data_IF_501543886920
#
_entry.id   IF_501543886920
#
_cell.length_a   1.000
_cell.length_b   1.000
_cell.length_c   1.000
_cell.angle_alpha   90.00
_cell.angle_beta   90.00
_cell.angle_gamma   90.00
#
_symmetry.space_group_name_H-M   'P 1'
#
loop_
_entity.id
_entity.type
_entity.pdbx_description
1 polymer ?
#
# COMPACT_ATOMS: atom_id res chain seq x y z
N UNK A 1 67.29 -22.78 -43.58
CA UNK A 1 66.39 -22.08 -43.81
C UNK A 1 65.33 -23.21 -42.88
N UNK A 2 64.61 -21.88 -42.18
CA UNK A 2 63.78 -21.94 -41.47
C UNK A 2 61.93 -22.31 -42.10
N UNK A 3 60.90 -23.37 -41.28
CA UNK A 3 59.64 -23.53 -41.92
C UNK A 3 59.11 -23.84 -40.45
N UNK A 4 58.79 -23.24 -39.51
CA UNK A 4 57.91 -23.69 -38.84
C UNK A 4 56.01 -23.42 -39.11
N UNK A 5 55.58 -24.78 -39.35
CA UNK A 5 54.26 -24.58 -39.22
C UNK A 5 53.74 -25.00 -37.64
N UNK A 6 52.95 -23.82 -37.33
CA UNK A 6 52.25 -23.76 -36.42
C UNK A 6 51.02 -24.78 -35.96
N UNK A 7 50.69 -25.46 -35.29
CA UNK A 7 49.43 -25.86 -35.00
C UNK A 7 48.60 -24.90 -34.15
N UNK A 8 47.26 -24.87 -34.60
CA UNK A 8 46.11 -23.86 -34.71
C UNK A 8 45.58 -25.05 -33.91
N UNK A 9 45.26 -25.65 -32.95
CA UNK A 9 44.22 -26.14 -31.87
C UNK A 9 43.10 -24.93 -32.08
N UNK A 10 41.92 -24.86 -32.63
CA UNK A 10 41.12 -23.74 -32.59
C UNK A 10 39.79 -24.88 -31.99
N UNK A 11 39.69 -24.38 -30.71
CA UNK A 11 38.36 -25.12 -29.89
C UNK A 11 37.10 -24.48 -30.46
N UNK A 12 36.63 -24.72 -30.90
CA UNK A 12 35.03 -24.46 -30.91
C UNK A 12 34.61 -24.20 -29.48
N UNK A 13 34.44 -22.71 -29.25
CA UNK A 13 33.26 -22.25 -28.28
C UNK A 13 31.87 -22.76 -28.71
N UNK A 14 31.49 -23.84 -28.37
CA UNK A 14 29.82 -23.71 -27.75
C UNK A 14 29.04 -22.43 -27.41
N UNK A 15 29.09 -21.36 -27.68
CA UNK A 15 28.03 -20.26 -26.98
C UNK A 15 26.75 -20.80 -26.44
N UNK A 16 26.89 -21.33 -25.32
CA UNK A 16 25.44 -22.24 -24.33
C UNK A 16 25.06 -20.06 -24.21
N UNK A 17 24.17 -20.46 -24.63
CA UNK A 17 23.01 -18.86 -24.50
C UNK A 17 22.51 -19.10 -23.37
N UNK A 18 22.60 -19.38 -22.25
CA UNK A 18 22.20 -19.70 -20.98
C UNK A 18 21.42 -18.98 -21.50
N UNK A 19 19.98 -18.31 -21.70
CA UNK A 19 18.79 -17.61 -21.61
C UNK A 19 18.81 -17.54 -20.22
N UNK A 20 18.85 -16.84 -19.11
CA UNK A 20 18.38 -16.48 -17.78
C UNK A 20 17.12 -16.95 -17.58
N UNK A 21 16.70 -17.85 -16.54
CA UNK A 21 15.88 -18.61 -16.48
C UNK A 21 14.73 -17.32 -16.35
N UNK A 22 13.83 -17.65 -17.03
CA UNK A 22 12.63 -16.41 -17.10
C UNK A 22 11.98 -16.59 -15.35
N UNK A 23 12.39 -15.66 -14.66
CA UNK A 23 11.96 -15.49 -13.17
C UNK A 23 10.28 -15.27 -13.25
N UNK A 24 8.91 -16.10 -13.00
CA UNK A 24 8.13 -16.15 -13.32
C UNK A 24 8.04 -15.50 -11.47
N UNK A 25 7.73 -13.87 -11.63
CA UNK A 25 7.70 -13.48 -10.29
C UNK A 25 6.47 -14.14 -9.50
N UNK A 26 6.54 -15.10 -8.95
CA UNK A 26 5.12 -15.18 -8.13
C UNK A 26 4.98 -13.80 -7.56
N UNK A 27 3.92 -12.84 -8.23
CA UNK A 27 3.03 -12.35 -8.09
C UNK A 27 2.05 -13.10 -7.19
N UNK A 28 2.34 -12.34 -5.70
CA UNK A 28 1.35 -13.39 -4.83
C UNK A 28 0.00 -12.26 -4.78
N UNK A 29 -0.80 -12.79 -6.03
CA UNK A 29 -1.96 -12.28 -5.74
C UNK A 29 -2.76 -12.31 -4.61
N UNK A 30 -3.44 -11.25 -4.31
CA UNK A 30 -4.26 -11.34 -3.12
C UNK A 30 -5.88 -12.24 -4.55
N UNK A 31 -6.30 -12.99 -3.05
CA UNK A 31 -7.24 -13.98 -3.77
C UNK A 31 -8.46 -12.84 -3.98
N UNK A 32 -9.63 -13.35 -4.92
CA UNK A 32 -10.64 -12.86 -4.90
C UNK A 32 -11.60 -12.28 -3.78
N UNK A 33 -11.32 -11.00 -3.52
CA UNK A 33 -11.93 -10.45 -2.16
C UNK A 33 -13.20 -9.48 -2.31
N UNK A 34 -14.52 -9.66 -1.12
CA UNK A 34 -15.18 -8.67 -1.08
C UNK A 34 -15.77 -8.58 0.05
N UNK A 35 -15.78 -7.65 0.33
CA UNK A 35 -16.15 -7.34 1.75
C UNK A 35 -16.35 -5.46 1.85
N UNK A 36 -16.58 -5.45 3.56
CA UNK A 36 -16.50 -3.98 3.58
C UNK A 36 -15.43 -2.90 4.39
N UNK A 37 -16.31 -1.54 4.65
CA UNK A 37 -15.51 -0.74 5.19
C UNK A 37 -16.13 -0.48 6.50
N UNK A 38 -14.93 -1.04 7.66
CA UNK A 38 -15.98 -0.55 9.18
C UNK A 38 -15.30 0.80 9.32
N UNK A 39 -15.92 2.00 8.94
CA UNK A 39 -16.18 2.75 9.44
C UNK A 39 -16.31 3.07 10.96
N UNK A 40 -15.65 4.69 11.42
CA UNK A 40 -15.71 4.82 12.96
C UNK A 40 -14.35 5.36 13.10
N UNK A 41 -13.19 5.22 13.30
CA UNK A 41 -12.29 5.58 13.23
C UNK A 41 -11.73 7.00 13.04
N UNK A 42 -11.83 6.78 11.61
CA UNK A 42 -11.79 8.12 10.79
C UNK A 42 -13.10 8.94 10.77
N UNK A 43 -14.17 9.13 11.47
CA UNK A 43 -15.38 9.66 12.23
C UNK A 43 -14.35 11.07 12.79
N UNK A 44 -14.93 12.09 11.90
CA UNK A 44 -13.84 13.36 12.17
C UNK A 44 -13.00 13.87 11.34
N UNK A 45 -13.03 12.93 10.23
CA UNK A 45 -11.55 13.57 9.57
C UNK A 45 -12.12 14.21 8.31
N UNK A 46 -11.86 15.22 7.57
CA UNK A 46 -12.32 16.17 6.56
C UNK A 46 -11.21 15.92 5.46
N UNK A 47 -11.67 16.32 4.35
CA UNK A 47 -10.96 16.50 2.74
C UNK A 47 -9.48 17.01 2.68
N UNK A 48 -9.45 18.09 4.00
CA UNK A 48 -8.64 18.81 3.80
C UNK A 48 -7.28 17.39 5.05
N UNK A 49 -7.59 16.87 4.94
CA UNK A 49 -6.55 15.93 6.12
C UNK A 49 -6.31 16.75 7.77
N UNK A 50 -7.94 17.68 7.74
CA UNK A 50 -7.78 17.95 9.33
C UNK A 50 -8.75 17.17 10.12
N UNK A 51 -8.38 16.54 11.34
CA UNK A 51 -9.06 15.57 11.93
C UNK A 51 -9.75 16.56 13.02
N UNK A 52 -11.32 16.03 13.11
CA UNK A 52 -11.77 16.10 14.57
C UNK A 52 -12.23 14.86 15.58
N UNK A 53 -13.04 14.98 16.38
CA UNK A 53 -13.52 14.14 17.52
C UNK A 53 -13.76 13.03 16.37
N UNK A 54 -12.90 11.72 16.68
CA UNK A 54 -13.19 9.83 16.20
C UNK A 54 -13.68 9.16 17.31
N UNK A 55 -14.65 8.36 16.89
CA UNK A 55 -15.03 7.20 17.97
C UNK A 55 -14.98 5.60 16.83
N UNK A 56 -13.96 5.50 17.29
CA UNK A 56 -13.71 3.56 16.61
C UNK A 56 -14.92 2.67 17.15
N UNK A 57 -15.39 2.45 15.91
CA UNK A 57 -16.67 1.08 16.03
C UNK A 57 -16.06 -0.05 17.49
N UNK A 58 -16.63 -0.91 17.50
CA UNK A 58 -17.09 -1.72 17.98
C UNK A 58 -16.52 -2.99 17.18
N UNK A 59 -16.13 -4.24 18.02
CA UNK A 59 -15.86 -5.52 17.54
C UNK A 59 -17.26 -5.97 16.10
N UNK A 60 -18.61 -5.85 16.96
CA UNK A 60 -19.33 -6.85 17.24
C UNK A 60 -20.05 -6.87 15.58
N UNK A 61 -19.95 -5.87 14.92
CA UNK A 61 -20.05 -6.17 13.12
C UNK A 61 -19.32 -7.11 12.25
N UNK A 62 -18.09 -7.51 13.05
CA UNK A 62 -17.07 -8.04 12.18
C UNK A 62 -17.96 -9.29 11.92
N UNK A 63 -18.07 -10.12 12.66
CA UNK A 63 -19.19 -11.46 12.53
C UNK A 63 -20.25 -11.39 11.79
N UNK A 64 -20.86 -10.48 12.16
CA UNK A 64 -22.18 -10.58 10.72
C UNK A 64 -22.03 -10.22 9.41
N UNK A 65 -20.59 -9.67 9.45
CA UNK A 65 -20.18 -9.13 7.84
C UNK A 65 -19.62 -10.79 7.56
N UNK A 66 -19.09 -11.68 8.27
CA UNK A 66 -18.41 -12.52 7.68
C UNK A 66 -19.36 -13.80 8.14
N UNK A 67 -20.02 -13.96 8.30
CA UNK A 67 -21.64 -14.51 8.10
C UNK A 67 -22.25 -14.06 6.70
N UNK A 68 -21.96 -12.75 6.43
CA UNK A 68 -22.67 -12.32 4.87
C UNK A 68 -21.85 -12.54 3.42
N UNK A 69 -20.16 -13.13 4.14
CA UNK A 69 -19.45 -13.77 3.16
C UNK A 69 -18.46 -12.92 3.08
N UNK A 70 -18.20 -11.66 3.90
CA UNK A 70 -17.01 -11.05 3.79
C UNK A 70 -15.81 -11.24 4.38
N UNK A 71 -14.76 -11.35 3.52
CA UNK A 71 -13.60 -11.95 3.23
C UNK A 71 -12.12 -11.18 3.39
N UNK A 72 -12.52 -9.75 3.56
CA UNK A 72 -11.87 -8.33 3.77
C UNK A 72 -12.66 -7.07 4.21
N UNK A 73 -11.63 -6.54 5.58
CA UNK A 73 -11.92 -5.36 6.27
C UNK A 73 -11.47 -4.71 6.09
N UNK A 74 -11.99 -3.65 5.63
CA UNK A 74 -11.11 -2.20 5.24
C UNK A 74 -11.87 -1.36 6.45
N UNK A 75 -10.61 -0.77 7.31
CA UNK A 75 -10.63 0.02 8.55
C UNK A 75 -9.63 1.33 8.14
N UNK A 76 -10.77 2.20 8.00
CA UNK A 76 -10.67 3.51 7.87
C UNK A 76 -10.04 4.05 9.19
N UNK A 77 -8.78 4.59 9.24
CA UNK A 77 -8.49 5.57 10.69
C UNK A 77 -7.64 7.45 10.10
N UNK A 78 -8.23 7.79 11.10
CA UNK A 78 -6.67 9.21 11.02
C UNK A 78 -5.31 9.24 11.52
N UNK A 79 -5.05 9.90 10.16
CA UNK A 79 -3.21 9.66 11.13
C UNK A 79 -3.41 10.25 12.63
N UNK A 80 -3.75 11.45 12.78
CA UNK A 80 -3.73 12.09 14.28
C UNK A 80 -4.43 11.14 15.45
N UNK A 81 -5.24 10.33 14.75
CA UNK A 81 -5.79 9.10 16.27
C UNK A 81 -4.45 7.90 16.48
N UNK A 82 -4.05 7.79 15.45
CA UNK A 82 -2.90 6.72 15.43
C UNK A 82 -1.63 7.26 16.41
N UNK A 83 -1.25 8.64 15.89
CA UNK A 83 -0.15 8.78 16.62
C UNK A 83 -0.04 9.85 17.50
N UNK A 84 -1.83 10.59 18.37
CA UNK A 84 -2.15 11.05 19.01
C UNK A 84 -1.30 12.96 18.64
N UNK A 85 -2.09 12.83 17.50
CA UNK A 85 -1.17 14.60 16.81
C UNK A 85 0.20 14.53 16.30
N UNK A 86 1.01 13.68 17.03
CA UNK A 86 2.20 13.93 16.81
C UNK A 86 2.68 13.84 15.02
N UNK A 87 2.26 14.35 14.63
CA UNK A 87 2.71 14.53 12.69
C UNK A 87 4.23 14.24 12.46
N UNK A 88 5.11 13.96 13.01
CA UNK A 88 6.24 13.17 13.05
C UNK A 88 6.31 11.63 12.92
N UNK A 89 5.68 11.58 14.00
CA UNK A 89 5.05 9.76 14.08
C UNK A 89 6.05 8.78 14.99
N UNK A 90 6.45 9.69 16.29
CA UNK A 90 7.50 9.32 16.27
C UNK A 90 7.11 7.97 17.25
N UNK A 91 6.03 7.79 17.33
CA UNK A 91 5.26 6.47 18.34
C UNK A 91 3.88 6.49 17.75
N UNK A 92 3.40 5.21 17.85
CA UNK A 92 1.84 5.01 18.62
C UNK A 92 1.46 5.94 19.73
N UNK A 93 0.34 5.84 19.63
CA UNK A 93 -0.48 6.78 20.60
C UNK A 93 -1.19 5.20 21.87
N UNK A 94 -0.57 5.09 22.91
CA UNK A 94 -0.55 3.98 23.68
C UNK A 94 -2.46 3.81 23.89
N UNK A 95 -3.20 4.81 23.72
CA UNK A 95 -4.63 4.90 23.86
C UNK A 95 -5.45 4.62 23.04
N UNK A 96 -5.22 5.37 22.26
CA UNK A 96 -6.06 5.57 20.95
C UNK A 96 -5.97 4.16 20.16
N UNK A 97 -4.17 4.05 19.89
CA UNK A 97 -4.13 3.20 19.09
C UNK A 97 -4.60 1.77 19.26
N UNK A 98 -4.59 1.74 20.58
CA UNK A 98 -4.85 0.07 21.14
C UNK A 98 -6.25 0.27 21.10
N UNK A 99 -7.64 0.84 21.09
CA UNK A 99 -8.51 0.67 20.23
C UNK A 99 -8.28 0.36 18.64
N UNK A 100 -8.13 0.83 18.08
CA UNK A 100 -8.03 0.80 16.76
C UNK A 100 -6.95 -0.51 16.80
N UNK A 101 -5.86 -1.76 17.32
CA UNK A 101 -4.94 -2.87 17.65
C UNK A 101 -5.78 -3.54 17.74
N UNK A 102 -6.83 -3.30 18.83
CA UNK A 102 -7.95 -4.30 19.26
C UNK A 102 -9.24 -4.39 17.88
N UNK A 103 -9.39 -3.61 17.25
CA UNK A 103 -10.49 -3.75 15.99
C UNK A 103 -9.87 -4.45 14.72
N UNK A 104 -8.29 -4.15 14.19
CA UNK A 104 -7.43 -5.20 13.40
C UNK A 104 -7.55 -6.39 13.99
N UNK A 105 -7.20 -6.73 14.94
CA UNK A 105 -6.53 -7.92 15.79
C UNK A 105 -7.95 -8.81 15.70
N UNK A 106 -9.19 -8.57 15.60
CA UNK A 106 -10.69 -9.02 15.89
C UNK A 106 -10.74 -9.59 14.55
N UNK A 107 -10.43 -8.28 13.47
CA UNK A 107 -11.09 -8.69 12.14
C UNK A 107 -9.94 -9.80 11.09
N UNK A 108 -8.76 -9.58 12.18
CA UNK A 108 -7.80 -10.54 11.53
C UNK A 108 -7.67 -12.46 12.12
N UNK A 109 -8.76 -12.61 13.34
CA UNK A 109 -9.03 -13.14 13.85
C UNK A 109 -10.11 -14.06 13.41
N UNK A 110 -10.23 -13.64 12.35
CA UNK A 110 -11.75 -14.08 11.42
C UNK A 110 -11.07 -14.95 10.66
N UNK A 111 -9.66 -14.78 10.22
CA UNK A 111 -8.96 -15.39 9.50
C UNK A 111 -8.81 -14.81 7.76
N UNK A 112 -9.55 -13.43 7.66
CA UNK A 112 -9.38 -12.70 7.03
C UNK A 112 -8.61 -11.79 7.02
N UNK A 113 -8.60 -10.94 5.45
CA UNK A 113 -7.97 -9.79 4.84
C UNK A 113 -7.83 -8.93 5.69
N UNK A 114 -7.59 -7.78 6.30
CA UNK A 114 -7.74 -6.48 6.90
C UNK A 114 -7.04 -5.37 6.17
N UNK A 115 -7.40 -4.69 5.53
CA UNK A 115 -6.70 -3.14 5.15
C UNK A 115 -6.43 -2.12 6.31
N UNK A 116 -5.54 -1.41 6.44
CA UNK A 116 -5.71 -0.69 7.35
C UNK A 116 -5.11 0.34 6.33
N UNK A 117 -6.65 1.70 6.77
CA UNK A 117 -6.76 2.84 5.64
C UNK A 117 -6.37 4.05 6.49
N UNK A 118 -5.24 4.65 6.16
CA UNK A 118 -4.51 6.57 6.62
C UNK A 118 -5.64 6.70 5.50
N UNK A 119 -6.73 7.79 6.55
CA UNK A 119 -7.58 8.28 6.31
C UNK A 119 -7.66 9.81 5.94
N UNK A 120 -6.61 10.09 5.62
CA UNK A 120 -6.14 11.49 5.21
C UNK A 120 -5.90 12.63 4.19
N UNK A 121 -6.08 12.14 2.72
CA UNK A 121 -6.49 12.74 2.07
C UNK A 121 -4.91 13.36 1.49
N UNK A 122 -4.03 12.38 1.51
CA UNK A 122 -2.46 12.99 1.59
C UNK A 122 -2.30 14.13 2.33
N UNK A 123 -2.93 14.57 3.18
CA UNK A 123 -2.41 15.83 4.51
C UNK A 123 -2.42 15.50 5.74
N UNK A 124 -2.57 16.68 6.21
CA UNK A 124 -2.38 16.70 7.67
C UNK A 124 -2.36 18.29 8.15
N UNK A 125 -3.47 18.44 8.48
CA UNK A 125 -3.95 19.76 8.35
C UNK A 125 -4.28 20.96 7.67
N UNK A 126 -4.51 20.60 6.16
CA UNK A 126 -4.15 21.37 5.01
C UNK A 126 -3.24 20.88 3.79
N UNK A 127 -2.13 20.90 5.30
CA UNK A 127 -0.87 20.60 4.24
C UNK A 127 -0.33 19.34 3.74
N UNK A 128 0.08 19.23 2.62
CA UNK A 128 -0.20 17.63 1.66
C UNK A 128 1.54 17.66 1.60
N UNK A 129 1.46 16.55 2.41
CA UNK A 129 2.45 15.40 2.31
C UNK A 129 3.63 15.73 1.33
N UNK A 130 5.30 15.81 1.93
CA UNK A 130 6.21 16.12 1.04
C UNK A 130 6.20 17.54 -0.08
N UNK A 131 5.03 18.37 -0.09
CA UNK A 131 4.86 19.25 -0.38
C UNK A 131 4.24 20.74 0.06
N UNK A 132 4.32 20.98 1.81
CA UNK A 132 4.53 21.92 2.17
C UNK A 132 3.36 21.41 3.53
N UNK A 133 3.15 20.27 3.47
CA UNK A 133 3.01 19.77 4.75
C UNK A 133 3.71 18.82 5.64
N UNK A 134 3.31 17.83 6.24
CA UNK A 134 4.02 16.65 6.57
C UNK A 134 5.64 16.32 5.47
N UNK A 135 6.79 15.52 6.22
CA UNK A 135 7.17 15.57 4.89
C UNK A 135 7.68 13.79 4.33
N UNK A 136 8.30 13.68 3.68
CA UNK A 136 8.07 12.16 3.03
C UNK A 136 8.37 11.20 4.45
N UNK A 137 9.61 11.66 5.27
CA UNK A 137 10.25 10.82 6.12
C UNK A 137 9.17 10.83 7.43
N UNK A 138 8.14 11.93 7.40
CA UNK A 138 7.22 11.32 8.65
C UNK A 138 6.36 10.57 8.06
N UNK A 139 6.06 10.90 7.15
CA UNK A 139 4.65 10.16 6.31
C UNK A 139 5.52 7.97 6.17
N UNK A 140 6.92 8.20 6.44
CA UNK A 140 7.54 7.01 6.10
C UNK A 140 7.65 6.70 7.74
N UNK A 141 7.82 7.16 8.55
CA UNK A 141 7.74 6.93 10.17
C UNK A 141 6.84 6.38 10.88
N UNK A 142 5.50 6.90 9.98
CA UNK A 142 4.18 6.14 10.47
C UNK A 142 3.76 4.99 9.90
N UNK A 143 4.08 4.65 8.37
CA UNK A 143 4.28 3.47 8.25
C UNK A 143 5.96 2.22 8.56
N UNK A 144 6.42 3.13 8.42
CA UNK A 144 7.44 1.98 9.84
C UNK A 144 6.75 1.50 11.07
N UNK A 145 6.21 2.23 11.39
CA UNK A 145 5.66 1.68 12.69
C UNK A 145 4.35 0.70 12.70
N UNK A 146 3.63 1.51 12.16
CA UNK A 146 2.44 0.09 11.34
C UNK A 146 2.92 -0.88 11.25
N UNK A 147 4.07 -1.20 10.18
CA UNK A 147 5.05 -1.78 9.64
C UNK A 147 5.30 -3.09 10.41
N UNK A 148 6.25 -2.45 11.59
CA UNK A 148 6.59 -3.07 12.80
C UNK A 148 5.66 -3.86 13.31
N UNK A 149 4.78 -2.98 13.80
CA UNK A 149 3.32 -3.86 14.52
C UNK A 149 2.97 -5.02 13.87
N UNK A 150 2.98 -5.00 12.88
CA UNK A 150 1.52 -5.94 11.99
C UNK A 150 2.62 -6.98 11.08
N UNK A 151 4.18 -6.88 10.88
CA UNK A 151 5.33 -7.75 10.48
C UNK A 151 4.60 -9.02 9.71
N UNK A 152 3.99 -9.18 11.14
CA UNK A 152 4.09 -10.76 11.28
C UNK A 152 2.82 -11.27 10.39
N UNK A 153 1.74 -10.15 10.24
CA UNK A 153 -0.05 -10.73 10.24
C UNK A 153 0.22 -10.99 8.55
N UNK A 154 0.39 -11.39 7.89
CA UNK A 154 0.23 -12.09 6.29
C UNK A 154 -1.33 -11.59 5.85
N UNK A 155 -1.96 -11.39 6.17
CA UNK A 155 -3.61 -10.91 5.43
C UNK A 155 -3.34 -9.31 6.18
N UNK A 156 -2.75 -8.72 6.73
CA UNK A 156 -2.31 -7.00 6.66
C UNK A 156 -2.57 -6.78 5.04
N UNK A 157 -3.32 -5.31 4.60
CA UNK A 157 -2.83 -4.88 4.00
C UNK A 157 -2.61 -3.22 4.40
N UNK A 158 -1.66 -2.79 3.70
CA UNK A 158 -1.16 -1.46 4.05
C UNK A 158 -1.74 -0.15 3.03
N UNK A 159 -2.71 -0.02 3.43
CA UNK A 159 -3.09 1.27 2.43
C UNK A 159 -3.01 2.68 3.08
N UNK A 160 -1.91 2.14 2.21
CA UNK A 160 -1.03 3.97 1.97
C UNK A 160 -1.99 5.21 2.43
N UNK A 161 -2.69 5.42 2.21
CA UNK A 161 -3.68 6.78 1.73
C UNK A 161 -4.71 6.47 1.39
N UNK A 162 -5.95 7.29 2.56
CA UNK A 162 -7.07 7.18 1.67
C UNK A 162 -7.26 8.06 0.52
N UNK A 163 -7.36 8.24 -0.87
CA UNK A 163 -8.16 9.60 -1.75
C UNK A 163 -7.02 11.12 -1.86
N UNK A 164 -5.70 10.51 -1.80
CA UNK A 164 -4.81 11.79 -2.53
C UNK A 164 -5.73 12.64 -3.89
N UNK A 165 -5.69 14.02 -3.50
CA UNK A 165 -6.38 14.88 -4.55
C UNK A 165 -5.33 15.98 -4.36
N UNK A 166 -5.28 16.67 -5.79
CA UNK A 166 -5.26 18.32 -5.78
C UNK A 166 -3.52 18.32 -5.14
N UNK A 167 -2.62 16.88 -5.82
CA UNK A 167 -1.61 17.04 -5.26
C UNK A 167 -0.84 17.33 -6.16
N UNK A 168 1.15 17.02 -6.54
CA UNK A 168 1.78 16.96 -7.46
C UNK A 168 1.95 15.65 -7.21
N UNK A 169 1.30 15.10 -8.73
CA UNK A 169 1.85 13.36 -8.45
C UNK A 169 3.39 12.76 -8.62
N UNK A 170 3.94 13.61 -9.08
CA UNK A 170 5.43 13.00 -9.13
C UNK A 170 5.88 13.08 -7.58
N UNK A 171 6.20 14.34 -7.23
CA UNK A 171 6.43 14.54 -5.38
C UNK A 171 5.47 13.10 -4.80
N UNK A 172 4.24 13.28 -5.15
CA UNK A 172 3.24 11.97 -3.99
C UNK A 172 3.82 10.62 -4.75
N UNK A 173 4.56 10.12 -5.72
CA UNK A 173 5.15 8.91 -5.73
C UNK A 173 6.70 9.32 -5.30
N UNK A 174 6.84 9.60 -5.35
CA UNK A 174 8.13 9.68 -4.51
C UNK A 174 7.86 9.78 -3.06
N UNK A 175 6.82 10.06 -1.97
CA UNK A 175 6.33 9.80 -0.93
C UNK A 175 6.24 8.64 -0.73
N UNK A 176 5.33 7.98 -1.46
CA UNK A 176 4.70 6.58 -1.59
C UNK A 176 5.85 5.99 -1.61
N UNK A 177 6.73 6.05 -2.84
CA UNK A 177 7.77 5.34 -2.44
C UNK A 177 8.78 4.83 -0.85
N UNK A 178 9.07 5.93 -0.41
CA UNK A 178 9.64 6.49 0.59
C UNK A 178 8.97 5.20 2.21
N UNK A 179 7.21 5.77 1.72
CA UNK A 179 6.41 4.72 2.35
C UNK A 179 7.16 3.25 2.36
N UNK A 180 6.65 2.71 1.32
CA UNK A 180 6.88 1.70 0.62
C UNK A 180 8.10 0.82 1.26
N UNK A 181 9.22 1.32 1.29
CA UNK A 181 10.75 1.32 1.53
C UNK A 181 10.92 1.29 3.02
N UNK A 182 10.01 2.29 3.58
CA UNK A 182 9.74 2.16 5.32
C UNK A 182 9.26 0.60 6.14
N UNK A 183 8.00 0.02 4.89
CA UNK A 183 7.27 -1.02 5.40
C UNK A 183 8.07 -2.18 5.42
N UNK A 184 8.95 -2.60 4.13
CA UNK A 184 9.51 -3.39 3.96
C UNK A 184 11.11 -3.54 4.75
N UNK A 185 10.99 -2.30 4.79
CA UNK A 185 12.88 -1.78 5.74
C UNK A 185 12.36 -2.54 7.53
N UNK A 186 10.98 -2.14 7.54
CA UNK A 186 10.87 -2.67 9.29
C UNK A 186 10.28 -4.44 8.99
N UNK A 187 10.53 -5.01 8.69
CA UNK A 187 10.68 -6.47 8.00
C UNK A 187 9.03 -7.34 7.61
N UNK A 188 8.07 -6.02 7.14
CA UNK A 188 6.57 -6.63 6.36
C UNK A 188 6.76 -6.73 5.20
N UNK A 189 7.25 -7.90 4.74
CA UNK A 189 7.44 -8.37 3.15
C UNK A 189 6.58 -9.40 2.90
N UNK A 190 5.65 -9.75 3.78
CA UNK A 190 4.89 -10.86 3.09
C UNK A 190 3.31 -9.81 2.72
N UNK A 191 3.43 -8.91 3.33
CA UNK A 191 1.97 -8.03 3.18
C UNK A 191 1.93 -7.28 1.82
N UNK A 192 0.70 -7.36 1.24
CA UNK A 192 0.32 -6.28 0.42
C UNK A 192 0.46 -4.57 0.88
N UNK A 193 0.44 -3.98 0.05
CA UNK A 193 0.62 -2.20 -0.43
C UNK A 193 -0.02 -2.37 -1.37
N UNK A 194 -1.50 -1.38 -0.86
CA UNK A 194 -2.51 -0.18 -1.67
C UNK A 194 -1.38 0.86 -1.67
N UNK A 195 -1.32 1.55 -3.44
CA UNK A 195 -0.94 2.33 -3.70
C UNK A 195 -1.60 3.38 -4.03
N UNK A 196 -2.29 4.54 -3.40
CA UNK A 196 -3.63 5.56 -3.89
C UNK A 196 -2.92 6.35 -4.86
N UNK A 197 -3.69 6.86 -5.77
CA UNK A 197 -3.11 7.73 -6.74
C UNK A 197 -3.80 9.04 -6.51
N UNK A 198 -3.63 9.86 -7.36
CA UNK A 198 -4.22 11.68 -7.26
C UNK A 198 -5.45 11.56 -8.01
N UNK A 199 -6.35 12.53 -7.56
CA UNK A 199 -7.70 12.40 -8.55
C UNK A 199 -8.54 11.17 -7.32
N UNK A 200 -8.20 11.50 -5.90
CA UNK A 200 -9.16 10.38 -5.49
C UNK A 200 -9.19 8.98 -5.74
N UNK A 201 -8.25 8.59 -6.39
CA UNK A 201 -7.42 7.16 -6.62
C UNK A 201 -8.82 7.19 -7.19
N UNK A 202 -9.18 7.70 -8.20
CA UNK A 202 -10.43 7.58 -9.07
C UNK A 202 -9.79 6.59 -10.51
N UNK A 203 -10.67 5.54 -10.93
CA UNK A 203 -10.13 4.76 -11.95
C UNK A 203 -9.64 5.59 -13.46
N UNK A 204 -10.19 6.56 -13.84
CA UNK A 204 -10.03 7.14 -14.64
C UNK A 204 -8.52 7.74 -15.00
N UNK A 205 -7.81 8.49 -13.48
CA UNK A 205 -6.58 8.88 -13.76
C UNK A 205 -5.47 7.60 -13.59
N UNK A 206 -5.74 6.51 -13.79
CA UNK A 206 -5.38 5.61 -13.99
C UNK A 206 -5.43 4.75 -15.62
N UNK A 207 -6.36 4.63 -16.53
CA UNK A 207 -6.75 4.84 -17.71
C UNK A 207 -6.03 6.08 -18.63
N UNK A 208 -6.09 6.95 -18.08
CA UNK A 208 -5.50 8.30 -18.73
C UNK A 208 -4.12 8.16 -18.19
N UNK A 209 -3.24 7.83 -17.45
CA UNK A 209 -1.83 7.44 -17.43
C UNK A 209 -1.71 8.96 -16.40
N UNK A 210 -2.44 9.80 -15.99
CA UNK A 210 -2.50 10.49 -14.94
C UNK A 210 -1.54 10.30 -13.65
N UNK A 211 -1.66 8.73 -13.39
CA UNK A 211 -1.41 8.41 -11.94
C UNK A 211 0.33 7.58 -12.50
N UNK A 212 0.65 7.35 -13.38
CA UNK A 212 1.95 6.60 -14.34
C UNK A 212 2.87 7.01 -13.79
N UNK A 213 3.19 8.06 -12.85
CA UNK A 213 4.53 8.03 -11.99
C UNK A 213 4.51 6.98 -10.66
N UNK A 214 3.08 6.81 -10.17
CA UNK A 214 3.15 5.47 -9.15
C UNK A 214 3.53 4.09 -9.31
N UNK A 215 3.52 4.00 -10.70
CA UNK A 215 3.43 2.61 -11.38
C UNK A 215 5.58 2.54 -12.21
N UNK A 216 6.39 3.73 -12.05
CA UNK A 216 7.37 4.03 -12.41
C UNK A 216 8.25 3.26 -10.98
N UNK A 217 7.81 3.37 -9.57
CA UNK A 217 8.54 3.39 -8.33
C UNK A 217 9.11 2.52 -7.81
N UNK A 218 8.27 1.11 -8.02
CA UNK A 218 8.46 -0.28 -7.58
C UNK A 218 7.99 -1.34 -8.08
N UNK A 219 9.10 -2.00 -8.22
CA UNK A 219 8.95 -3.89 -8.94
C UNK A 219 8.86 -4.51 -8.42
N UNK A 220 7.70 -4.53 -7.20
CA UNK A 220 7.60 -5.95 -6.29
C UNK A 220 5.75 -5.46 -5.51
N UNK A 221 5.11 -5.07 -6.82
CA UNK A 221 3.68 -4.71 -6.45
C UNK A 221 2.69 -5.25 -7.32
N UNK A 222 1.68 -6.28 -6.86
CA UNK A 222 0.83 -6.62 -7.24
C UNK A 222 -0.55 -5.21 -7.09
N UNK A 223 -0.07 -4.43 -8.32
CA UNK A 223 -1.01 -3.12 -8.21
C UNK A 223 -2.75 -3.39 -8.36
N UNK A 224 -3.43 -3.24 -7.08
CA UNK A 224 -4.60 -3.50 -7.07
C UNK A 224 -5.35 -1.73 -6.69
N UNK A 225 -6.03 -1.46 -7.64
CA UNK A 225 -6.70 -0.22 -6.91
C UNK A 225 -7.68 -0.70 -6.36
N UNK A 226 -7.64 -0.17 -4.91
CA UNK A 226 -8.73 -0.15 -3.74
C UNK A 226 -9.29 1.11 -4.00
N UNK A 227 -10.84 1.12 -4.69
CA UNK A 227 -11.25 2.55 -4.77
C UNK A 227 -12.24 2.58 -3.66
N UNK A 228 -12.36 3.50 -2.76
CA UNK A 228 -13.17 3.69 -1.69
C UNK A 228 -14.37 2.71 -1.22
N UNK A 229 -15.15 2.16 -2.71
CA UNK A 229 -16.22 1.57 -1.93
C UNK A 229 -15.71 -0.25 -2.98
N UNK A 230 -14.57 -0.24 -3.70
CA UNK A 230 -14.43 -1.62 -4.48
C UNK A 230 -12.72 -1.95 -4.81
N UNK A 231 -12.38 -2.87 -3.96
CA UNK A 231 -11.18 -3.80 -4.71
C UNK A 231 -11.37 -3.83 -5.80
N UNK A 232 -10.47 -3.61 -6.52
CA UNK A 232 -10.54 -4.04 -8.10
C UNK A 232 -9.46 -4.82 -8.58
N UNK A 233 -9.75 -5.97 -8.93
CA UNK A 233 -8.71 -7.06 -9.33
C UNK A 233 -8.27 -6.47 -10.73
N UNK A 234 -6.58 -6.70 -10.86
CA UNK A 234 -5.86 -6.65 -11.91
C UNK A 234 -6.88 -7.23 -13.06
N UNK A 235 -7.79 -7.86 -13.44
CA UNK A 235 -8.26 -8.65 -14.95
C UNK A 235 -9.53 -7.11 -14.97
N UNK A 236 -9.57 -6.35 -13.95
CA UNK A 236 -10.26 -4.81 -15.08
C UNK A 236 -9.16 -3.99 -15.26
N UNK A 237 -8.08 -3.68 -14.93
CA UNK A 237 -7.11 -3.30 -15.51
C UNK A 237 -6.97 -3.32 -16.59
N UNK A 238 -6.54 -4.93 -17.01
CA UNK A 238 -6.22 -5.47 -18.56
C UNK A 238 -7.48 -5.52 -19.64
N UNK A 239 -8.69 -4.88 -19.09
CA UNK A 239 -9.88 -4.90 -19.76
C UNK A 239 -10.24 -3.42 -20.50
N UNK A 240 -9.16 -2.37 -19.75
CA UNK A 240 -9.59 -1.24 -20.16
C UNK A 240 -8.65 -0.44 -21.17
N UNK A 241 -7.50 -1.01 -21.30
CA UNK A 241 -6.65 -0.57 -22.11
C UNK A 241 -7.57 -0.31 -23.64
N UNK A 242 -7.48 0.85 -24.10
CA UNK A 242 -7.50 1.20 -25.62
C UNK A 242 -6.96 0.53 -26.27
N UNK A 243 -7.02 -0.15 -27.47
CA UNK A 243 -5.97 -0.57 -28.17
C UNK A 243 -5.79 0.91 -28.96
#
# INVERSE_FOLDING_TARGET
>A
MILLKTLSVLWLIHSNSDASPVQFIDKRALPRVGGVNLAGCDFGMSTDGSSGTSYCPGTDQISHFVEKGANIFRLPVGWQYLVGNNQASTSLDSTFFATYDNLVKTALATGWYVMIDVHNYARWNGGVIGQGGPSDNDFANLWKLLAGKYKSESKVIFGLMNEPHDVDINQWATTVQAAVNAIRAAGATTQSIALPGNQWTHPEGWISGANDPLLASTPDISLRQVQCCLIITPDVVERYRPG
#
